data_IF_903923877255
#
_entry.id   IF_903923877255
#
_cell.length_a   1.000
_cell.length_b   1.000
_cell.length_c   1.000
_cell.angle_alpha   90.00
_cell.angle_beta   90.00
_cell.angle_gamma   90.00
#
_symmetry.space_group_name_H-M   'P 1'
#
loop_
_entity.id
_entity.type
_entity.pdbx_description
1 polymer ?
#
# COMPACT_ATOMS: atom_id res chain seq x y z
N UNK A 1 -81.21 3.55 60.66
CA UNK A 1 -80.34 4.75 60.39
C UNK A 1 -78.77 4.53 59.98
N UNK A 2 -78.38 3.91 58.99
CA UNK A 2 -78.06 5.21 58.08
C UNK A 2 -77.96 5.05 56.72
N UNK A 3 -78.45 5.94 55.68
CA UNK A 3 -78.27 5.49 54.30
C UNK A 3 -77.33 6.03 53.79
N UNK A 4 -77.26 5.49 52.45
CA UNK A 4 -76.12 5.93 51.17
C UNK A 4 -74.95 4.78 50.99
N UNK A 5 -74.44 4.27 49.73
CA UNK A 5 -75.02 4.66 48.45
C UNK A 5 -73.26 5.31 47.72
N UNK A 6 -72.50 4.83 46.85
CA UNK A 6 -72.91 4.09 45.84
C UNK A 6 -71.50 3.22 45.00
N UNK A 7 -71.32 2.16 44.87
CA UNK A 7 -70.90 1.72 43.58
C UNK A 7 -70.16 2.35 42.87
N UNK A 8 -69.18 1.57 41.96
CA UNK A 8 -69.04 0.40 41.69
C UNK A 8 -67.61 0.00 41.09
N UNK A 9 -67.50 -1.20 40.36
CA UNK A 9 -66.79 -1.87 39.17
C UNK A 9 -65.37 -1.71 39.45
N UNK A 10 -64.47 -2.78 39.10
CA UNK A 10 -64.72 -4.18 38.28
C UNK A 10 -63.89 -4.91 37.70
N UNK A 11 -64.04 -5.99 37.94
CA UNK A 11 -62.94 -7.30 37.52
C UNK A 11 -62.13 -7.12 36.03
N UNK A 12 -61.21 -7.95 36.27
CA UNK A 12 -60.84 -9.08 34.89
C UNK A 12 -59.33 -9.35 34.94
N UNK A 13 -58.99 -10.29 35.38
CA UNK A 13 -57.53 -11.04 34.69
C UNK A 13 -57.80 -10.99 33.07
N UNK A 14 -56.30 -10.99 33.10
CA UNK A 14 -56.39 -11.30 31.41
C UNK A 14 -54.68 -11.22 30.90
N UNK A 15 -54.27 -13.17 30.80
CA UNK A 15 -52.97 -13.12 30.43
C UNK A 15 -52.54 -12.81 29.38
N UNK A 16 -51.30 -12.56 29.39
CA UNK A 16 -50.50 -11.45 28.13
C UNK A 16 -49.90 -12.65 27.04
N UNK A 17 -50.17 -12.93 26.08
CA UNK A 17 -49.62 -13.57 24.71
C UNK A 17 -48.39 -12.98 24.52
N UNK A 18 -47.41 -13.70 24.69
CA UNK A 18 -46.03 -13.17 23.84
C UNK A 18 -45.89 -13.71 22.98
N UNK A 19 -46.05 -12.58 22.09
CA UNK A 19 -45.72 -12.52 20.60
C UNK A 19 -44.33 -12.60 20.08
N UNK A 20 -43.55 -13.58 20.08
CA UNK A 20 -42.07 -13.49 20.07
C UNK A 20 -41.84 -12.86 18.42
N UNK A 21 -41.49 -12.06 18.23
CA UNK A 21 -40.92 -11.20 16.78
C UNK A 21 -39.73 -11.52 17.08
N UNK A 22 -39.53 -12.66 15.33
CA UNK A 22 -38.40 -12.84 14.97
C UNK A 22 -38.25 -11.75 13.89
N UNK A 23 -36.53 -11.42 14.12
CA UNK A 23 -36.34 -10.55 13.02
C UNK A 23 -35.20 -11.27 12.28
N UNK A 24 -35.45 -10.60 11.35
CA UNK A 24 -34.80 -11.57 9.67
C UNK A 24 -33.56 -11.77 10.30
N UNK A 25 -32.32 -12.40 10.65
CA UNK A 25 -31.25 -12.24 10.39
C UNK A 25 -30.26 -12.04 8.94
N UNK A 26 -29.78 -10.74 8.45
CA UNK A 26 -29.40 -10.68 7.18
C UNK A 26 -27.73 -11.05 7.70
N UNK A 27 -27.78 -12.14 6.88
CA UNK A 27 -26.23 -13.02 6.79
C UNK A 27 -25.33 -11.93 5.91
N UNK A 28 -24.37 -10.86 6.48
CA UNK A 28 -23.68 -10.84 5.69
C UNK A 28 -22.49 -11.39 5.01
N UNK A 29 -22.87 -11.46 3.70
CA UNK A 29 -22.16 -12.78 3.18
C UNK A 29 -20.36 -11.83 2.68
N UNK A 30 -19.66 -12.05 3.39
CA UNK A 30 -18.04 -11.54 3.12
C UNK A 30 -17.81 -11.40 1.76
N UNK A 31 -18.08 -9.95 1.47
CA UNK A 31 -17.71 -9.71 0.06
C UNK A 31 -16.04 -9.87 -0.51
N UNK A 32 -15.38 -11.37 -0.60
CA UNK A 32 -14.30 -11.70 -0.94
C UNK A 32 -13.71 -10.52 -1.96
N UNK A 33 -13.07 -9.96 -1.29
CA UNK A 33 -12.18 -9.01 -2.42
C UNK A 33 -12.23 -9.43 -3.74
N UNK A 34 -12.70 -8.91 -4.70
CA UNK A 34 -12.65 -9.17 -6.42
C UNK A 34 -11.48 -9.11 -6.81
N UNK A 35 -11.09 -9.91 -7.06
CA UNK A 35 -9.28 -10.02 -7.66
C UNK A 35 -9.64 -8.88 -8.76
N UNK A 36 -8.73 -7.83 -7.97
CA UNK A 36 -8.72 -6.56 -9.39
C UNK A 36 -7.89 -7.41 -10.43
N UNK A 37 -9.14 -7.07 -11.53
CA UNK A 37 -8.52 -7.43 -12.96
C UNK A 37 -8.73 -6.61 -13.57
N UNK A 38 -7.64 -4.76 -13.09
CA UNK A 38 -7.76 -3.65 -13.62
C UNK A 38 -6.22 -3.99 -14.22
N UNK A 39 -6.23 -2.99 -15.19
CA UNK A 39 -4.82 -3.12 -15.79
C UNK A 39 -4.40 -1.58 -14.65
N UNK A 40 -2.90 -2.04 -14.39
CA UNK A 40 -2.11 -1.31 -13.21
C UNK A 40 -0.99 -0.47 -14.06
N UNK A 41 -1.00 0.77 -14.18
CA UNK A 41 0.18 1.54 -14.42
C UNK A 41 1.01 2.81 -14.11
N UNK A 42 2.17 2.51 -13.88
CA UNK A 42 2.65 3.34 -13.09
C UNK A 42 4.03 4.13 -14.20
N UNK A 43 3.85 5.75 -13.50
CA UNK A 43 4.59 6.61 -14.59
C UNK A 43 5.86 6.79 -13.16
N UNK A 44 7.04 6.96 -13.68
CA UNK A 44 8.34 7.22 -13.29
C UNK A 44 9.09 8.21 -13.96
N UNK A 45 9.98 8.96 -13.46
CA UNK A 45 10.66 9.84 -13.40
C UNK A 45 12.01 9.46 -12.52
N UNK A 46 13.36 9.22 -13.33
CA UNK A 46 14.80 8.71 -12.77
C UNK A 46 15.58 10.12 -12.06
N UNK A 47 15.78 10.68 -11.21
CA UNK A 47 16.31 11.81 -10.44
C UNK A 47 17.78 12.29 -11.29
N UNK A 48 18.08 10.84 -11.65
CA UNK A 48 19.95 10.59 -12.37
C UNK A 48 20.05 10.47 -13.43
N UNK A 49 19.48 9.69 -13.90
CA UNK A 49 19.58 9.54 -15.59
C UNK A 49 18.61 10.94 -16.04
N UNK A 50 17.41 10.97 -16.27
CA UNK A 50 16.45 11.68 -15.96
C UNK A 50 15.74 11.33 -17.22
N UNK A 51 15.53 10.14 -17.48
CA UNK A 51 15.06 8.79 -18.11
C UNK A 51 13.47 8.95 -17.56
N UNK A 52 12.42 9.05 -18.65
CA UNK A 52 10.76 8.47 -18.30
C UNK A 52 10.32 7.31 -18.72
N UNK A 53 9.71 6.97 -17.67
CA UNK A 53 9.16 5.65 -17.84
C UNK A 53 7.41 5.36 -17.73
N UNK A 54 6.37 5.13 -18.36
CA UNK A 54 5.02 5.35 -18.20
C UNK A 54 4.94 3.78 -18.64
N UNK A 55 4.26 2.60 -17.81
CA UNK A 55 4.58 1.54 -18.19
C UNK A 55 3.43 0.56 -17.38
N UNK A 56 2.46 -0.06 -18.35
CA UNK A 56 1.81 -0.93 -17.86
C UNK A 56 2.09 -2.23 -17.90
N UNK A 57 2.25 -2.56 -16.39
CA UNK A 57 3.09 -3.31 -15.80
C UNK A 57 2.24 -5.20 -15.57
N UNK A 58 0.55 -4.60 -14.94
CA UNK A 58 -0.27 -5.70 -15.37
C UNK A 58 -1.72 -5.27 -15.59
N UNK A 59 -1.54 -6.34 -16.77
CA UNK A 59 -3.14 -6.30 -17.16
C UNK A 59 -3.66 -7.56 -17.01
N UNK A 60 -5.00 -7.44 -16.96
CA UNK A 60 -5.87 -8.39 -16.35
C UNK A 60 -5.36 -9.17 -15.35
N UNK A 61 -5.23 -8.85 -14.30
CA UNK A 61 -4.45 -9.85 -13.46
C UNK A 61 -3.12 -10.49 -13.79
N UNK A 62 -2.29 -10.24 -14.69
CA UNK A 62 -1.68 -11.08 -14.73
C UNK A 62 -0.01 -10.21 -15.29
N UNK A 63 0.94 -10.16 -14.81
CA UNK A 63 2.20 -9.31 -15.16
C UNK A 63 2.42 -9.50 -16.53
N UNK A 64 2.55 -8.25 -17.20
CA UNK A 64 3.43 -8.48 -18.72
C UNK A 64 4.93 -8.52 -18.69
N UNK A 65 5.55 -9.46 -19.10
CA UNK A 65 6.47 -10.09 -19.05
C UNK A 65 7.61 -8.40 -19.86
N UNK A 66 7.19 -8.47 -20.87
CA UNK A 66 7.94 -7.39 -21.95
C UNK A 66 7.71 -6.02 -20.71
N UNK A 67 7.17 -5.61 -20.29
CA UNK A 67 7.14 -4.37 -19.32
C UNK A 67 7.90 -4.48 -18.31
N UNK A 68 7.94 -6.02 -16.83
CA UNK A 68 8.70 -6.29 -16.34
C UNK A 68 10.36 -6.63 -16.52
N UNK A 69 10.52 -6.86 -17.80
CA UNK A 69 12.06 -6.08 -18.44
C UNK A 69 12.64 -4.67 -18.70
N UNK A 70 11.65 -4.18 -19.29
CA UNK A 70 11.61 -2.58 -19.62
C UNK A 70 11.95 -1.90 -17.73
N UNK A 71 11.41 -2.36 -16.60
CA UNK A 71 11.49 -2.09 -15.59
C UNK A 71 12.59 -2.46 -15.41
N UNK A 72 12.65 -3.45 -15.40
CA UNK A 72 14.34 -3.87 -14.64
C UNK A 72 15.79 -3.13 -14.80
N UNK A 73 15.38 -2.77 -16.69
CA UNK A 73 16.24 -1.80 -17.09
C UNK A 73 16.31 -0.50 -16.55
N UNK A 74 15.42 0.06 -16.37
CA UNK A 74 14.65 1.32 -16.11
C UNK A 74 15.54 1.46 -14.73
N UNK A 75 15.11 0.45 -13.79
CA UNK A 75 15.47 0.61 -12.54
C UNK A 75 16.96 0.26 -12.24
N UNK A 76 17.78 -0.33 -13.22
CA UNK A 76 19.28 -0.50 -12.87
C UNK A 76 20.09 -0.14 -11.87
N UNK A 77 20.92 -0.29 -11.60
CA UNK A 77 21.71 0.61 -11.12
C UNK A 77 22.89 1.59 -11.86
N UNK A 78 21.90 2.98 -11.77
CA UNK A 78 22.60 3.99 -12.76
C UNK A 78 23.94 4.40 -12.81
N UNK A 79 24.76 3.67 -11.68
CA UNK A 79 26.29 4.06 -11.91
C UNK A 79 26.79 2.94 -12.43
N UNK A 80 26.75 2.18 -12.63
CA UNK A 80 27.25 1.02 -12.84
C UNK A 80 26.44 0.13 -14.53
N UNK A 81 25.17 0.30 -14.82
CA UNK A 81 24.20 0.39 -15.46
C UNK A 81 23.99 -1.28 -15.66
N UNK A 82 24.52 -2.07 -14.33
CA UNK A 82 24.04 -3.54 -13.98
C UNK A 82 22.72 -3.61 -13.77
N UNK A 83 22.14 -4.59 -14.85
CA UNK A 83 20.50 -4.42 -14.50
C UNK A 83 20.06 -5.74 -13.91
N UNK A 84 19.17 -5.99 -13.07
CA UNK A 84 19.22 -7.17 -11.66
C UNK A 84 17.65 -7.39 -11.74
N UNK A 85 16.95 -8.28 -12.21
CA UNK A 85 15.57 -8.48 -11.56
C UNK A 85 14.69 -7.83 -10.93
N UNK A 86 14.09 -7.02 -10.68
CA UNK A 86 12.86 -6.00 -9.63
C UNK A 86 12.15 -6.72 -9.36
N UNK A 87 11.89 -7.30 -8.21
CA UNK A 87 10.62 -7.88 -7.31
C UNK A 87 9.55 -7.04 -8.07
N UNK A 88 8.13 -7.43 -8.22
CA UNK A 88 7.06 -6.70 -8.85
C UNK A 88 6.32 -6.54 -7.89
N UNK A 89 6.19 -6.71 -7.02
CA UNK A 89 5.74 -6.42 -5.23
C UNK A 89 6.01 -5.06 -5.13
N UNK A 90 7.02 -4.82 -5.31
CA UNK A 90 7.28 -3.42 -4.94
C UNK A 90 6.77 -2.06 -6.01
N UNK A 91 6.45 -2.97 -7.54
CA UNK A 91 5.24 -1.89 -8.23
C UNK A 91 3.70 -2.18 -7.78
N UNK A 92 3.62 -3.32 -6.80
CA UNK A 92 2.01 -3.06 -6.31
C UNK A 92 1.69 -2.43 -5.24
N UNK A 93 2.84 -2.03 -3.93
CA UNK A 93 3.26 -1.47 -3.02
C UNK A 93 2.95 -0.40 -3.78
N UNK A 94 3.50 0.37 -4.76
CA UNK A 94 3.72 1.52 -5.30
C UNK A 94 2.49 2.17 -5.44
N UNK A 95 1.89 1.21 -6.97
CA UNK A 95 0.35 1.43 -7.22
C UNK A 95 -0.67 1.45 -6.14
N UNK A 96 -0.54 0.68 -5.25
CA UNK A 96 -1.39 0.95 -4.03
C UNK A 96 -1.45 2.11 -3.13
N UNK A 97 0.10 2.51 -3.03
CA UNK A 97 0.03 3.50 -2.24
C UNK A 97 -0.72 5.15 -3.05
N UNK A 98 -0.25 5.01 -4.87
CA UNK A 98 -1.29 5.82 -5.43
C UNK A 98 -2.58 5.71 -5.27
N UNK A 99 -3.42 4.76 -5.15
CA UNK A 99 -4.53 4.37 -5.00
C UNK A 99 -4.93 5.04 -3.75
N UNK A 100 -5.00 4.66 -2.59
CA UNK A 100 -4.38 5.25 -1.12
C UNK A 100 -4.98 6.89 -0.98
N UNK A 101 -3.65 7.23 -1.94
CA UNK A 101 -3.79 8.68 -1.75
C UNK A 101 -4.58 9.87 -3.40
N UNK A 102 -5.42 8.59 -3.72
CA UNK A 102 -6.41 9.32 -4.84
C UNK A 102 -5.72 10.11 -5.61
N UNK A 103 -4.15 9.13 -6.10
CA UNK A 103 -3.64 10.08 -7.04
C UNK A 103 -2.91 9.50 -8.68
N UNK A 104 -2.68 10.25 -9.58
CA UNK A 104 -2.01 9.35 -10.77
C UNK A 104 -0.58 10.15 -11.10
N UNK A 105 0.13 10.67 -9.60
CA UNK A 105 1.36 11.13 -10.08
C UNK A 105 2.60 10.71 -10.36
N UNK A 106 3.82 11.13 -10.99
CA UNK A 106 4.89 10.70 -11.18
C UNK A 106 5.45 9.91 -10.38
N UNK A 107 5.91 8.49 -10.51
CA UNK A 107 7.02 8.04 -9.23
C UNK A 107 8.67 8.89 -9.40
N UNK A 108 8.79 10.09 -8.14
CA UNK A 108 10.58 10.10 -8.66
C UNK A 108 11.36 9.40 -8.25
N UNK A 109 11.99 8.20 -9.22
CA UNK A 109 13.30 7.52 -8.57
C UNK A 109 14.23 7.93 -8.26
N UNK A 110 14.46 7.82 -7.37
CA UNK A 110 16.39 8.36 -6.52
C UNK A 110 17.14 7.11 -7.26
N UNK A 111 16.67 5.73 -6.31
CA UNK A 111 17.60 4.43 -6.69
C UNK A 111 16.86 3.18 -6.51
N UNK A 112 17.09 2.46 -7.13
CA UNK A 112 16.43 1.02 -7.27
C UNK A 112 17.82 -0.31 -7.09
N UNK A 113 17.67 -0.86 -8.24
CA UNK A 113 18.60 -1.61 -8.18
C UNK A 113 20.28 -1.33 -7.45
N UNK A 114 20.94 -1.71 -6.56
CA UNK A 114 22.37 -1.49 -6.41
C UNK A 114 23.00 -2.72 -6.71
N UNK A 115 24.46 -2.29 -7.44
CA UNK A 115 25.42 -3.77 -7.91
C UNK A 115 26.35 -3.53 -6.09
N UNK A 116 26.36 -4.93 -6.21
CA UNK A 116 27.88 -5.11 -4.85
C UNK A 116 28.80 -4.27 -5.09
N UNK A 117 29.04 -3.50 -5.94
CA UNK A 117 30.43 -2.61 -6.23
C UNK A 117 29.39 -1.01 -5.60
N UNK A 118 28.21 -0.72 -5.90
CA UNK A 118 27.62 0.76 -5.62
C UNK A 118 27.28 0.98 -4.08
N UNK A 119 27.14 -0.75 -3.78
CA UNK A 119 26.52 -0.59 -2.09
C UNK A 119 27.71 -0.76 -1.19
N UNK A 120 28.97 -1.23 -1.60
CA UNK A 120 30.32 -0.97 -1.14
C UNK A 120 30.72 0.34 -0.99
N UNK A 121 30.50 1.13 -2.41
CA UNK A 121 31.18 2.16 -2.29
C UNK A 121 30.16 3.80 -1.33
N UNK A 122 28.77 3.36 -1.21
CA UNK A 122 27.97 3.89 -0.54
C UNK A 122 27.74 3.84 0.99
N UNK A 123 28.34 2.51 1.43
CA UNK A 123 28.44 2.45 2.46
C UNK A 123 30.18 2.80 3.14
N UNK A 124 30.98 2.63 2.14
CA UNK A 124 32.00 3.41 2.89
C UNK A 124 32.00 5.05 3.21
N UNK A 125 31.10 5.85 2.54
CA UNK A 125 30.91 7.18 2.77
C UNK A 125 29.40 7.16 3.75
N UNK A 126 28.98 6.42 4.05
CA UNK A 126 28.28 6.47 5.14
C UNK A 126 27.80 5.10 5.91
N UNK A 127 26.96 5.20 7.47
CA UNK A 127 26.56 4.10 8.43
C UNK A 127 25.07 4.04 7.68
N UNK A 128 24.64 4.84 7.17
CA UNK A 128 23.33 4.80 6.81
C UNK A 128 22.94 3.38 5.61
N UNK A 129 24.23 2.69 5.61
CA UNK A 129 24.12 1.55 3.78
C UNK A 129 23.72 0.25 4.59
N UNK A 130 23.01 -0.51 4.80
CA UNK A 130 23.21 -2.14 4.77
C UNK A 130 24.16 -2.70 4.09
N UNK A 131 24.68 -3.72 5.21
CA UNK A 131 26.16 -4.74 4.36
C UNK A 131 25.21 -5.92 3.18
N UNK A 132 23.75 -6.05 3.89
CA UNK A 132 22.68 -7.29 3.25
C UNK A 132 21.57 -6.46 2.47
N UNK A 133 21.58 -5.29 1.68
CA UNK A 133 20.70 -4.20 1.30
C UNK A 133 19.73 -4.86 0.76
N UNK A 134 18.36 -4.36 0.91
CA UNK A 134 17.56 -4.92 -0.19
C UNK A 134 17.33 -4.57 -1.78
N UNK A 135 18.01 -3.56 -1.74
CA UNK A 135 18.27 -3.13 -2.95
C UNK A 135 18.94 -4.06 -3.95
N UNK A 136 20.51 -4.60 -2.97
CA UNK A 136 20.97 -5.33 -4.31
C UNK A 136 20.65 -6.86 -4.36
N UNK A 137 19.23 -7.27 -4.01
CA UNK A 137 17.94 -8.20 -4.39
C UNK A 137 17.44 -7.62 -5.33
N UNK A 138 16.86 -6.44 -5.74
CA UNK A 138 15.73 -6.01 -6.61
C UNK A 138 14.98 -5.78 -5.96
N UNK A 139 14.43 -5.66 -4.53
CA UNK A 139 13.43 -5.64 -3.62
C UNK A 139 13.81 -4.66 -2.67
N UNK A 140 14.14 -3.01 -3.42
CA UNK A 140 13.95 -2.35 -2.67
C UNK A 140 13.87 -1.24 -3.40
N UNK A 141 12.96 0.55 -3.36
CA UNK A 141 13.37 1.40 -4.16
C UNK A 141 13.23 2.74 -3.30
N UNK A 142 13.65 3.73 -3.93
CA UNK A 142 14.24 5.36 -3.01
C UNK A 142 13.20 5.81 -3.57
N UNK A 143 11.96 6.59 -3.61
CA UNK A 143 11.38 7.19 -3.97
C UNK A 143 10.83 8.33 -3.61
N UNK A 144 10.52 9.65 -4.23
CA UNK A 144 9.50 10.72 -3.96
C UNK A 144 7.76 10.50 -4.74
N UNK A 145 7.52 11.10 -4.74
CA UNK A 145 5.66 11.17 -5.62
C UNK A 145 5.89 12.72 -5.56
N UNK A 146 5.32 13.31 -7.12
CA UNK A 146 5.26 14.49 -7.71
C UNK A 146 4.20 14.93 -6.93
N UNK A 147 4.39 16.34 -6.11
CA UNK A 147 3.18 17.25 -5.97
C UNK A 147 3.21 16.18 -4.83
N UNK A 148 3.40 15.57 -3.52
CA UNK A 148 3.26 15.53 -2.81
C UNK A 148 4.32 15.26 -1.53
N UNK A 149 3.62 15.39 -0.32
CA UNK A 149 4.86 15.36 1.04
C UNK A 149 5.32 14.18 1.05
N UNK A 150 6.50 14.12 0.76
CA UNK A 150 7.15 12.65 1.31
C UNK A 150 6.52 12.15 2.32
N UNK A 151 6.19 13.13 3.72
CA UNK A 151 5.38 12.46 4.29
C UNK A 151 4.54 11.49 4.48
N UNK A 152 3.57 12.19 3.57
CA UNK A 152 2.69 11.69 3.45
C UNK A 152 2.64 10.42 2.54
N UNK A 153 3.15 10.04 2.08
CA UNK A 153 3.67 8.90 1.12
C UNK A 153 4.23 7.89 2.18
N UNK A 154 5.00 7.95 2.93
CA UNK A 154 5.48 7.47 4.40
C UNK A 154 4.06 6.59 5.08
N UNK A 155 3.68 7.78 5.22
CA UNK A 155 2.54 7.15 6.23
C UNK A 155 1.72 6.41 5.70
N UNK A 156 1.38 6.76 4.45
CA UNK A 156 0.75 5.49 4.04
C UNK A 156 1.45 4.23 3.46
N UNK A 157 2.52 3.95 2.85
CA UNK A 157 3.37 3.19 3.28
C UNK A 157 3.39 2.11 4.40
N UNK A 158 3.67 3.05 5.45
CA UNK A 158 3.77 2.22 6.92
C UNK A 158 1.85 2.09 6.85
N UNK A 159 1.08 2.60 6.87
CA UNK A 159 -0.20 1.89 6.94
C UNK A 159 -0.59 0.64 6.29
N UNK A 160 0.11 0.38 5.16
CA UNK A 160 -0.04 -0.71 4.33
C UNK A 160 0.48 -1.79 4.78
N UNK A 161 1.79 -1.66 5.57
CA UNK A 161 2.61 -3.30 6.58
C UNK A 161 3.11 -3.89 5.17
N UNK A 162 3.09 -3.16 3.73
CA UNK A 162 3.55 -4.46 2.85
C UNK A 162 5.19 -4.36 2.47
N UNK A 163 6.09 -3.96 3.60
CA UNK A 163 7.24 -4.50 3.58
C UNK A 163 8.24 -3.53 4.27
N UNK A 164 9.52 -3.20 4.08
CA UNK A 164 10.03 -2.07 4.77
C UNK A 164 10.18 -0.97 4.44
N UNK A 165 9.45 0.49 5.33
CA UNK A 165 9.90 2.10 5.14
C UNK A 165 10.76 2.49 5.89
N UNK A 166 11.86 3.25 5.09
CA UNK A 166 12.40 4.34 5.89
C UNK A 166 12.17 5.23 5.17
N UNK A 167 12.45 6.52 6.29
CA UNK A 167 12.01 7.78 6.24
C UNK A 167 13.07 9.04 6.27
N UNK A 168 14.36 9.29 5.18
CA UNK A 168 15.29 10.24 4.67
C UNK A 168 13.98 11.83 4.67
N UNK A 169 13.72 12.18 5.76
CA UNK A 169 13.80 13.72 6.23
C UNK A 169 14.49 14.13 5.27
N UNK A 170 15.57 14.72 5.55
CA UNK A 170 17.05 15.38 5.53
C UNK A 170 17.26 14.98 4.06
N UNK A 171 17.00 13.90 3.31
CA UNK A 171 17.20 14.32 1.83
C UNK A 171 15.57 14.16 1.23
N UNK A 172 14.99 13.88 1.57
CA UNK A 172 13.31 14.06 1.24
C UNK A 172 13.39 13.07 0.26
N UNK A 173 13.28 11.98 1.04
CA UNK A 173 12.87 10.35 0.05
C UNK A 173 12.04 9.71 1.10
N UNK A 174 11.45 8.57 0.37
CA UNK A 174 10.78 7.37 1.43
C UNK A 174 11.35 6.25 0.87
N UNK A 175 11.80 5.58 1.56
CA UNK A 175 12.67 3.86 1.28
C UNK A 175 11.36 2.90 1.28
N UNK A 176 11.05 2.37 0.25
CA UNK A 176 10.65 1.22 0.28
C UNK A 176 10.62 -0.10 -0.02
N UNK A 177 10.66 -1.45 0.45
CA UNK A 177 10.76 -2.63 0.51
C UNK A 177 10.60 -3.91 0.14
N UNK A 178 10.22 -5.07 0.07
CA UNK A 178 9.32 -6.48 0.11
C UNK A 178 9.76 -6.78 1.16
N UNK A 179 10.69 -6.76 1.95
CA UNK A 179 10.98 -7.76 2.98
C UNK A 179 9.96 -7.16 4.47
N UNK A 180 10.12 -8.23 5.39
CA UNK A 180 9.25 -8.16 6.69
C UNK A 180 9.23 -6.32 6.97
N UNK A 181 7.84 -6.05 7.10
CA UNK A 181 7.47 -5.09 7.64
C UNK A 181 8.53 -4.19 8.82
N UNK A 182 8.80 -3.36 8.95
CA UNK A 182 9.64 -2.53 9.79
C UNK A 182 9.48 -1.15 9.20
N UNK A 183 10.03 -0.22 10.10
CA UNK A 183 10.06 1.15 9.98
C UNK A 183 11.55 1.96 10.58
N UNK A 184 12.05 2.48 10.22
CA UNK A 184 13.29 3.51 10.46
C UNK A 184 13.49 4.79 9.72
#
# INVERSE_FOLDING_TARGET
MDRRSFLALGAKAAAGILVAHAAPALAAVPTRPRADKGTRNLAFYHTHTRECLDINYLRNGKYDFKALQQINKYLRDFRTSEVYPIDPEILNILWTIQQEIGCRSTYEIISAYRSPQTNQKLRGNSDGVAKRSLHMQGQAVDIRLTGKNTRMVRDCAVALEAGGVGYYAASDFVHIDTGKFRTW
#
